data_IF_885944261451
#
_entry.id   IF_885944261451
#
_cell.length_a   1.000
_cell.length_b   1.000
_cell.length_c   1.000
_cell.angle_alpha   90.00
_cell.angle_beta   90.00
_cell.angle_gamma   90.00
#
_symmetry.space_group_name_H-M   'P 1'
#
loop_
_entity.id
_entity.type
_entity.pdbx_description
1 polymer ?
#
# COMPACT_ATOMS: atom_id res chain seq x y z
N UNK A 1 36.59 -26.30 0.33
CA UNK A 1 34.54 -26.39 0.55
C UNK A 1 34.48 -24.71 1.44
N UNK A 2 34.45 -24.19 2.57
CA UNK A 2 33.98 -23.52 2.99
C UNK A 2 33.71 -22.07 2.18
N UNK A 3 33.89 -21.81 1.28
CA UNK A 3 33.96 -20.18 0.66
C UNK A 3 32.81 -20.23 -0.01
N UNK A 4 31.88 -21.20 -0.78
CA UNK A 4 30.95 -21.48 -1.19
C UNK A 4 29.48 -21.08 -0.50
N UNK A 5 29.40 -21.80 0.57
CA UNK A 5 28.29 -21.18 1.41
C UNK A 5 28.08 -19.90 1.90
N UNK A 6 29.08 -19.29 2.49
CA UNK A 6 28.24 -17.52 2.46
C UNK A 6 28.19 -16.57 0.62
N UNK A 7 28.85 -16.98 0.07
CA UNK A 7 28.03 -16.60 -1.61
C UNK A 7 26.53 -17.11 -2.22
N UNK A 8 26.34 -18.48 -1.26
CA UNK A 8 25.45 -19.00 -2.21
C UNK A 8 24.16 -18.43 -0.97
N UNK A 9 24.51 -18.20 0.14
CA UNK A 9 23.45 -17.56 0.93
C UNK A 9 23.72 -15.94 0.98
N UNK A 10 24.25 -15.44 0.05
CA UNK A 10 24.38 -13.98 -0.30
C UNK A 10 23.03 -14.04 -1.42
N UNK A 11 23.60 -14.46 -2.42
CA UNK A 11 23.22 -14.59 -3.55
C UNK A 11 21.73 -14.79 -3.42
N UNK A 12 21.01 -15.96 -2.41
CA UNK A 12 19.35 -16.40 -1.85
C UNK A 12 19.09 -15.20 -1.28
N UNK A 13 19.53 -14.24 -0.63
CA UNK A 13 19.33 -13.16 0.28
C UNK A 13 18.79 -12.02 -0.90
N UNK A 14 19.96 -12.23 -2.16
CA UNK A 14 19.66 -10.95 -2.96
C UNK A 14 18.47 -11.12 -3.60
N UNK A 15 18.51 -13.13 -3.79
CA UNK A 15 17.07 -13.14 -4.81
C UNK A 15 15.73 -13.09 -4.40
N UNK A 16 15.64 -13.15 -2.77
CA UNK A 16 14.50 -13.61 -2.23
C UNK A 16 14.44 -11.88 -1.73
N UNK A 17 14.88 -10.78 -2.03
CA UNK A 17 14.57 -9.62 -1.74
C UNK A 17 14.38 -8.73 -3.46
N UNK A 18 14.79 -9.31 -4.29
CA UNK A 18 13.98 -9.00 -5.32
C UNK A 18 12.89 -9.69 -6.04
N UNK A 19 12.64 -10.92 -5.25
CA UNK A 19 11.30 -11.49 -5.46
C UNK A 19 9.81 -10.55 -4.35
N UNK A 20 10.74 -10.49 -3.21
CA UNK A 20 9.81 -9.48 -2.22
C UNK A 20 9.49 -8.15 -2.71
N UNK A 21 10.33 -7.09 -3.15
CA UNK A 21 10.48 -6.27 -4.21
C UNK A 21 9.36 -6.10 -5.48
N UNK A 22 9.70 -7.00 -6.08
CA UNK A 22 8.71 -7.36 -7.12
C UNK A 22 7.45 -7.54 -6.77
N UNK A 23 6.87 -8.50 -6.21
CA UNK A 23 6.03 -8.52 -5.40
C UNK A 23 4.97 -7.70 -4.96
N UNK A 24 5.94 -6.61 -3.92
CA UNK A 24 5.17 -5.12 -3.22
C UNK A 24 4.93 -4.67 -4.79
N UNK A 25 5.71 -4.68 -5.95
CA UNK A 25 5.36 -3.65 -6.88
C UNK A 25 4.34 -4.14 -7.64
N UNK A 26 3.99 -5.20 -7.59
CA UNK A 26 2.97 -6.41 -8.05
C UNK A 26 1.86 -6.08 -7.47
N UNK A 27 1.45 -5.21 -6.04
CA UNK A 27 0.55 -5.23 -4.72
C UNK A 27 0.21 -3.92 -5.64
N UNK A 28 0.87 -3.07 -5.69
CA UNK A 28 0.32 -1.52 -6.06
C UNK A 28 0.18 -1.16 -7.19
N UNK A 29 0.12 -2.47 -8.58
CA UNK A 29 -0.17 -2.05 -9.71
C UNK A 29 -1.89 -1.71 -10.03
N UNK A 30 -2.26 -1.36 -10.40
CA UNK A 30 -4.23 -1.12 -10.41
C UNK A 30 -4.16 -2.38 -11.60
N UNK A 31 -4.40 -3.40 -10.82
CA UNK A 31 -5.20 -4.47 -11.60
C UNK A 31 -6.67 -4.41 -12.41
N UNK A 32 -7.60 -3.29 -12.42
CA UNK A 32 -8.56 -3.14 -12.06
C UNK A 32 -9.70 -4.17 -11.33
N UNK A 33 -9.23 -4.51 -10.32
CA UNK A 33 -9.75 -5.14 -9.22
C UNK A 33 -9.98 -4.29 -7.64
N UNK A 34 -10.64 -3.84 -7.43
CA UNK A 34 -10.75 -2.94 -6.06
C UNK A 34 -10.07 -3.46 -5.11
N UNK A 35 -8.85 -3.33 -4.65
CA UNK A 35 -8.21 -3.95 -3.16
C UNK A 35 -7.73 -2.76 -2.71
N UNK A 36 -7.99 -2.94 -1.34
CA UNK A 36 -7.76 -1.68 0.05
C UNK A 36 -6.13 -1.64 -0.33
N UNK A 37 -5.32 -2.17 -0.95
CA UNK A 37 -3.66 -1.91 -0.71
C UNK A 37 -3.68 -1.05 -2.01
N UNK A 38 -4.60 -0.80 -2.90
CA UNK A 38 -4.17 0.78 -3.79
C UNK A 38 -4.43 1.71 -3.11
N UNK A 39 -4.64 2.16 -2.13
CA UNK A 39 -5.18 3.14 -1.00
C UNK A 39 -4.09 3.43 0.00
N UNK A 40 -2.97 2.32 0.22
CA UNK A 40 -1.79 2.64 1.03
C UNK A 40 -0.92 3.97 0.61
N UNK A 41 -0.72 3.95 -0.16
CA UNK A 41 0.27 5.07 -0.74
C UNK A 41 -0.98 6.51 -0.19
N UNK A 42 -1.55 6.75 -0.29
CA UNK A 42 -2.61 7.74 -0.44
C UNK A 42 -2.33 8.53 1.30
N UNK A 43 -2.19 9.34 1.03
CA UNK A 43 -1.42 10.79 2.60
C UNK A 43 -2.95 11.82 1.91
N UNK A 44 -3.03 12.09 3.54
CA UNK A 44 -4.18 12.59 3.40
C UNK A 44 -3.68 14.38 4.44
N UNK A 45 -4.17 15.28 4.01
CA UNK A 45 -3.98 16.53 4.97
C UNK A 45 -4.58 16.70 6.02
N UNK A 46 -4.28 15.80 7.64
CA UNK A 46 -4.97 15.79 8.38
C UNK A 46 -4.47 16.65 9.22
N UNK A 47 -5.19 18.45 9.99
CA UNK A 47 -4.47 19.24 10.97
C UNK A 47 -3.51 19.96 10.00
N UNK A 48 -2.97 20.02 8.75
CA UNK A 48 -1.80 20.47 8.51
C UNK A 48 -0.45 19.49 7.97
N UNK A 49 -0.99 18.31 8.59
CA UNK A 49 0.13 17.40 8.17
C UNK A 49 -0.45 15.93 7.53
N UNK A 50 0.75 15.62 6.85
CA UNK A 50 0.37 14.44 5.81
C UNK A 50 0.46 13.31 6.57
N UNK A 51 -1.26 12.59 6.32
CA UNK A 51 -1.29 11.71 7.62
C UNK A 51 -1.90 10.40 6.53
N UNK A 52 -1.34 9.32 6.75
CA UNK A 52 -1.82 7.90 6.09
C UNK A 52 -2.96 7.94 5.81
N UNK A 53 -3.48 7.36 4.72
CA UNK A 53 -5.16 7.11 4.86
C UNK A 53 -6.13 5.69 5.40
N UNK A 54 -4.73 4.89 5.23
CA UNK A 54 -5.21 3.77 6.47
C UNK A 54 -5.07 4.02 8.02
N UNK A 55 -4.91 4.76 8.51
CA UNK A 55 -4.81 5.26 9.71
C UNK A 55 -6.14 5.79 10.32
N UNK A 56 -6.25 6.84 9.07
CA UNK A 56 -7.98 7.95 9.51
C UNK A 56 -9.24 7.02 9.25
N UNK A 57 -8.92 6.21 8.37
CA UNK A 57 -10.34 5.60 7.76
C UNK A 57 -10.25 3.82 7.86
N UNK A 58 -11.01 2.97 8.08
CA UNK A 58 -11.38 1.61 7.68
C UNK A 58 -11.62 1.55 6.09
N UNK A 59 -10.73 0.72 5.74
CA UNK A 59 -10.74 0.32 4.11
C UNK A 59 -11.29 -0.71 3.98
N UNK A 60 -12.45 -1.14 2.88
CA UNK A 60 -13.15 -2.38 3.02
C UNK A 60 -13.30 -2.79 1.41
N UNK A 61 -12.93 -3.89 0.62
CA UNK A 61 -13.49 -3.96 -0.61
C UNK A 61 -14.72 -4.76 -0.23
N UNK A 62 -15.98 -4.40 -1.10
CA UNK A 62 -16.87 -5.20 -0.88
C UNK A 62 -17.02 -6.16 -1.94
N UNK A 63 -17.31 -5.07 -3.29
CA UNK A 63 -17.39 -5.90 -4.28
C UNK A 63 -15.95 -5.65 -5.48
N UNK A 64 -15.91 -6.55 -6.41
CA UNK A 64 -14.52 -6.45 -7.27
C UNK A 64 -14.37 -5.11 -8.02
N UNK A 65 -15.61 -3.46 -7.74
CA UNK A 65 -15.03 -2.97 -8.10
C UNK A 65 -15.61 -1.33 -7.45
N UNK A 66 -15.74 -1.90 -5.85
CA UNK A 66 -16.08 -1.10 -5.15
C UNK A 66 -15.55 -1.28 -3.67
N UNK A 67 -14.78 0.45 -3.33
CA UNK A 67 -14.06 0.52 -2.48
C UNK A 67 -14.97 1.45 -1.35
N UNK A 68 -15.07 0.92 0.15
CA UNK A 68 -15.78 1.57 0.91
C UNK A 68 -14.89 2.13 2.22
N UNK A 69 -14.44 3.31 1.89
CA UNK A 69 -13.94 4.17 2.86
C UNK A 69 -14.46 4.53 4.02
N UNK A 70 -14.23 4.30 5.22
CA UNK A 70 -14.91 4.82 6.26
C UNK A 70 -13.88 5.64 7.48
N UNK A 71 -14.04 6.60 7.44
CA UNK A 71 -13.01 7.69 7.96
C UNK A 71 -13.78 7.68 9.26
N UNK A 72 -12.81 7.59 10.61
CA UNK A 72 -12.79 7.75 11.86
C UNK A 72 -13.34 9.25 12.18
N UNK A 73 -13.39 10.19 11.42
CA UNK A 73 -14.00 11.74 11.49
C UNK A 73 -14.32 11.98 9.86
N UNK A 74 -15.51 13.13 10.34
CA UNK A 74 -16.44 13.02 9.08
C UNK A 74 -15.57 14.51 8.59
N UNK A 75 -15.10 15.06 9.67
CA UNK A 75 -14.73 17.03 8.99
C UNK A 75 -13.38 16.11 8.10
N UNK A 76 -12.86 15.18 8.40
CA UNK A 76 -11.76 14.91 6.80
C UNK A 76 -12.09 14.95 5.22
N UNK A 77 -13.53 14.10 5.06
CA UNK A 77 -14.54 13.76 4.28
C UNK A 77 -13.82 14.29 2.85
N UNK A 78 -14.00 15.67 2.89
CA UNK A 78 -13.15 16.36 1.93
C UNK A 78 -11.94 16.26 1.30
N UNK A 79 -11.01 16.49 2.31
CA UNK A 79 -9.50 16.12 2.09
C UNK A 79 -9.45 14.57 1.45
N UNK A 80 -9.91 13.27 1.93
CA UNK A 80 -10.19 12.14 1.24
C UNK A 80 -10.00 11.80 0.09
N UNK A 81 -11.15 12.53 -0.14
CA UNK A 81 -11.80 12.92 -1.70
C UNK A 81 -10.83 13.28 -2.40
N UNK A 82 -10.45 14.70 -2.36
CA UNK A 82 -8.80 15.51 -2.85
C UNK A 82 -7.97 14.42 -3.34
N UNK A 83 -7.76 13.86 -1.71
CA UNK A 83 -6.86 12.96 -2.05
C UNK A 83 -6.50 11.68 -2.82
N UNK A 84 -7.34 11.17 -3.17
CA UNK A 84 -8.19 9.96 -3.98
C UNK A 84 -8.00 10.52 -5.14
N UNK A 85 -8.98 11.92 -5.61
CA UNK A 85 -8.59 12.04 -7.20
C UNK A 85 -7.47 12.88 -7.57
N UNK A 86 -6.58 12.89 -6.85
CA UNK A 86 -5.52 13.76 -7.23
C UNK A 86 -4.26 13.02 -8.12
#
# INVERSE_FOLDING_TARGET
MRRIEPLTKDAEYRMSQAVEHCRNELAQIRTGRASPALLEGVKVSYYGSPTPLNTLATITAQEARLLVVQPFDKSIIVEIEKAIQM
#
